data_IF_526306086189
#
_entry.id   IF_526306086189
#
_cell.length_a   1.000
_cell.length_b   1.000
_cell.length_c   1.000
_cell.angle_alpha   90.00
_cell.angle_beta   90.00
_cell.angle_gamma   90.00
#
_symmetry.space_group_name_H-M   'P 1'
#
loop_
_entity.id
_entity.type
_entity.pdbx_description
1 polymer ?
#
# COMPACT_ATOMS: atom_id res chain seq x y z
N UNK A 1 -1.68 14.45 -6.12
CA UNK A 1 -1.21 14.89 -4.79
C UNK A 1 -1.86 13.35 -3.68
N UNK A 2 -0.81 13.55 -2.87
CA UNK A 2 -1.74 12.20 -1.89
C UNK A 2 -1.45 12.32 -0.47
N UNK A 3 -1.25 11.18 0.10
CA UNK A 3 -0.71 10.96 1.32
C UNK A 3 0.13 9.83 1.46
N UNK A 4 1.10 9.64 2.36
CA UNK A 4 2.34 8.85 2.86
C UNK A 4 2.11 8.55 4.45
N UNK A 5 2.26 6.97 4.65
CA UNK A 5 2.03 6.85 5.80
C UNK A 5 3.01 6.88 7.08
N UNK A 6 4.26 6.82 6.31
CA UNK A 6 5.61 6.68 7.05
C UNK A 6 6.31 7.97 8.37
N UNK A 7 5.59 9.35 7.83
CA UNK A 7 5.61 10.39 8.95
C UNK A 7 4.88 10.15 10.36
N UNK A 8 3.61 9.49 10.22
CA UNK A 8 2.29 9.22 11.23
C UNK A 8 2.69 7.98 12.10
N UNK A 9 2.91 7.16 11.06
CA UNK A 9 2.80 5.44 11.49
C UNK A 9 3.98 5.01 10.69
N UNK A 10 5.25 4.98 11.33
CA UNK A 10 5.89 4.48 10.29
C UNK A 10 6.32 3.05 10.48
N UNK A 11 6.39 1.84 10.76
CA UNK A 11 6.39 0.56 10.93
C UNK A 11 5.08 -0.41 11.69
N UNK A 12 3.86 0.88 11.90
CA UNK A 12 2.87 0.54 12.94
C UNK A 12 1.68 0.59 11.43
N UNK A 13 1.84 -0.37 10.42
CA UNK A 13 0.72 -0.25 9.22
C UNK A 13 -0.24 -1.10 9.64
N UNK A 14 -1.57 -1.71 9.52
CA UNK A 14 -2.16 -2.20 9.26
C UNK A 14 -3.28 -1.65 7.97
N UNK A 15 -4.06 -3.07 7.38
CA UNK A 15 -5.15 -3.01 6.79
C UNK A 15 -6.47 -1.78 6.95
N UNK A 16 -6.85 -2.02 7.97
CA UNK A 16 -7.45 -1.30 8.83
C UNK A 16 -7.47 0.05 8.63
N UNK A 17 -6.03 0.84 9.16
CA UNK A 17 -5.55 2.01 8.97
C UNK A 17 -5.84 2.95 7.51
N UNK A 18 -5.63 2.04 6.64
CA UNK A 18 -5.31 2.02 5.66
C UNK A 18 -6.97 2.50 4.83
N UNK A 19 -7.54 1.81 5.19
CA UNK A 19 -8.93 1.58 4.56
C UNK A 19 -9.53 2.82 5.35
N UNK A 20 -9.44 3.34 6.48
CA UNK A 20 -9.93 4.32 7.38
C UNK A 20 -9.04 5.59 6.49
N UNK A 21 -8.15 6.34 6.28
CA UNK A 21 -7.58 7.10 5.75
C UNK A 21 -8.12 7.02 4.76
N UNK A 22 -8.61 6.13 3.59
CA UNK A 22 -9.05 6.11 2.09
C UNK A 22 -10.37 6.72 2.64
N UNK A 23 -11.26 6.48 3.82
CA UNK A 23 -12.20 6.48 3.81
C UNK A 23 -12.04 8.18 4.63
N UNK A 24 -11.04 8.75 5.13
CA UNK A 24 -10.98 9.71 5.55
C UNK A 24 -10.69 11.18 4.66
N UNK A 25 -9.84 10.29 3.81
CA UNK A 25 -9.47 11.38 2.57
C UNK A 25 -10.91 11.37 1.62
N UNK A 26 -11.72 10.88 1.32
CA UNK A 26 -13.22 11.17 0.45
C UNK A 26 -14.03 12.35 1.26
N UNK A 27 -14.31 12.04 2.48
CA UNK A 27 -15.09 12.42 3.68
C UNK A 27 -14.84 14.10 3.78
N UNK A 28 -13.46 13.79 4.19
CA UNK A 28 -12.63 15.50 4.04
C UNK A 28 -12.98 16.02 2.74
N UNK A 29 -13.00 15.99 1.64
CA UNK A 29 -13.01 16.23 0.94
C UNK A 29 -11.80 16.80 -0.44
N UNK A 30 -10.48 16.43 0.74
CA UNK A 30 -9.13 15.99 -0.04
C UNK A 30 -9.08 15.20 -1.20
N UNK A 31 -10.02 14.67 -1.43
CA UNK A 31 -9.84 13.46 -2.78
C UNK A 31 -10.38 14.67 -3.68
N UNK A 32 -11.39 15.05 -3.50
CA UNK A 32 -12.01 16.81 -4.99
C UNK A 32 -11.08 17.39 -4.99
N UNK A 33 -10.04 17.67 -4.23
CA UNK A 33 -8.93 18.61 -4.42
C UNK A 33 -7.35 17.92 -5.00
N UNK A 34 -7.34 16.51 -5.98
CA UNK A 34 -6.59 15.70 -6.21
C UNK A 34 -5.84 15.10 -5.28
N UNK A 35 -5.78 14.86 -4.29
CA UNK A 35 -5.52 14.18 -3.13
C UNK A 35 -5.87 12.58 -3.58
N UNK A 36 -5.66 11.81 -4.52
CA UNK A 36 -5.71 10.68 -5.26
C UNK A 36 -4.65 9.52 -4.78
N UNK A 37 -3.61 9.93 -4.07
CA UNK A 37 -2.73 8.59 -4.02
C UNK A 37 -2.54 8.47 -2.44
N UNK A 38 -2.84 7.17 -2.21
CA UNK A 38 -2.39 6.32 -0.47
C UNK A 38 -1.09 5.98 -0.87
N UNK A 39 -0.20 6.29 -0.13
CA UNK A 39 1.53 5.40 -0.76
C UNK A 39 1.92 4.73 0.86
N UNK A 40 1.99 3.52 0.78
CA UNK A 40 2.22 2.65 1.73
C UNK A 40 4.13 2.79 1.60
N UNK A 41 4.42 3.27 2.82
CA UNK A 41 5.97 3.09 2.83
C UNK A 41 6.41 2.26 3.31
N UNK A 42 7.93 1.97 3.96
CA UNK A 42 8.30 0.77 4.68
C UNK A 42 7.57 0.08 5.43
N UNK A 43 7.93 -1.44 5.57
CA UNK A 43 7.30 -2.28 6.32
C UNK A 43 6.25 -2.93 6.05
N UNK A 44 6.11 -2.90 4.74
CA UNK A 44 4.83 -3.66 4.42
C UNK A 44 5.18 -5.11 3.88
N UNK A 45 6.48 -5.34 3.30
CA UNK A 45 6.52 -6.57 3.05
C UNK A 45 7.24 -7.31 4.14
N UNK A 46 7.22 -8.37 4.06
CA UNK A 46 7.73 -9.55 5.05
C UNK A 46 9.78 -9.23 4.43
N UNK A 47 9.77 -9.81 5.70
CA UNK A 47 11.75 -9.86 5.67
C UNK A 47 12.35 -10.92 4.21
N UNK A 48 11.32 -11.59 3.98
CA UNK A 48 11.80 -12.96 3.59
C UNK A 48 11.01 -13.12 2.18
N UNK A 49 11.71 -13.38 1.07
CA UNK A 49 10.70 -13.63 -0.44
C UNK A 49 10.43 -14.97 0.05
N UNK A 50 9.02 -15.12 -0.99
CA UNK A 50 8.38 -16.60 -1.10
C UNK A 50 9.59 -17.43 -2.02
N UNK A 51 9.60 -18.56 -2.17
CA UNK A 51 9.93 -19.85 -2.27
C UNK A 51 10.86 -19.45 -4.43
N UNK A 52 9.93 -18.22 -5.12
CA UNK A 52 10.18 -17.91 -6.26
C UNK A 52 10.89 -16.72 -6.13
N UNK A 53 10.98 -16.15 -5.28
CA UNK A 53 12.25 -14.76 -4.68
C UNK A 53 10.62 -13.75 -5.21
N UNK A 54 9.93 -13.93 -4.39
CA UNK A 54 8.78 -12.31 -4.65
C UNK A 54 8.68 -11.85 -3.24
N UNK A 55 8.81 -10.36 -3.51
CA UNK A 55 8.06 -9.96 -2.12
C UNK A 55 6.78 -10.20 -1.75
N UNK A 56 6.40 -10.63 -0.20
CA UNK A 56 5.49 -11.21 0.13
C UNK A 56 5.08 -9.98 1.12
N UNK A 57 3.72 -9.29 0.94
CA UNK A 57 2.52 -8.47 2.10
C UNK A 57 3.24 -9.17 3.27
N UNK A 58 3.22 -8.33 4.38
CA UNK A 58 3.16 -9.13 6.00
C UNK A 58 1.68 -9.29 5.91
N UNK A 59 1.18 -10.70 6.26
CA UNK A 59 0.09 -11.12 6.77
C UNK A 59 -0.65 -10.94 8.15
N UNK A 60 0.37 -10.34 8.92
CA UNK A 60 0.10 -9.59 10.31
C UNK A 60 -0.91 -8.10 9.72
N UNK A 61 -0.30 -7.98 9.21
CA UNK A 61 -0.57 -6.55 8.96
C UNK A 61 -2.07 -6.38 7.18
N UNK A 62 -1.67 -7.23 6.32
CA UNK A 62 -2.69 -7.17 5.49
C UNK A 62 -2.92 -8.87 5.29
N UNK A 63 -3.58 -9.25 6.51
CA UNK A 63 -4.64 -10.36 6.82
C UNK A 63 -5.40 -10.78 5.04
N UNK A 64 -5.89 -10.20 4.48
CA UNK A 64 -6.95 -10.22 2.84
C UNK A 64 -5.65 -9.97 2.16
N UNK A 65 -4.55 -9.78 2.26
CA UNK A 65 -3.99 -9.51 1.04
C UNK A 65 -3.96 -7.66 0.60
N UNK A 66 -2.49 -8.04 -0.52
CA UNK A 66 -2.80 -6.33 -0.89
C UNK A 66 -3.61 -6.22 -2.02
N UNK A 67 -4.39 -7.30 -2.46
CA UNK A 67 -4.81 -6.90 -4.00
C UNK A 67 -6.67 -6.82 -3.33
N UNK A 68 -7.11 -7.08 -2.19
CA UNK A 68 -8.31 -6.89 -1.35
C UNK A 68 -7.94 -4.79 -0.63
N UNK A 69 -7.00 -5.32 -0.89
CA UNK A 69 -7.00 -3.40 -0.35
C UNK A 69 -6.88 -2.30 -1.11
N UNK A 70 -6.23 -2.93 -2.42
CA UNK A 70 -6.15 -2.08 -3.89
C UNK A 70 -7.51 -1.99 -4.23
N UNK A 71 -8.20 -3.12 -4.21
CA UNK A 71 -9.80 -3.06 -4.83
C UNK A 71 -10.53 -1.94 -3.93
N UNK A 72 -10.03 -2.08 -3.14
CA UNK A 72 -11.28 -0.95 -2.21
C UNK A 72 -10.67 0.69 -2.56
N UNK A 73 -9.48 0.63 -2.21
CA UNK A 73 -9.17 2.11 -2.31
C UNK A 73 -9.27 2.39 -3.90
N UNK A 74 -8.97 1.44 -4.58
CA UNK A 74 -9.61 2.23 -6.56
C UNK A 74 -11.15 2.22 -6.18
N UNK A 75 -12.24 1.54 -4.98
CA UNK A 75 -13.71 1.65 -5.07
C UNK A 75 -13.89 2.97 -5.04
N UNK A 76 -12.92 3.41 -4.26
CA UNK A 76 -13.13 5.21 -3.46
C UNK A 76 -12.77 6.18 -4.72
N UNK A 77 -12.25 5.69 -5.42
CA UNK A 77 -11.57 6.74 -6.63
C UNK A 77 -10.06 7.07 -6.55
N UNK A 78 -9.41 6.48 -5.44
CA UNK A 78 -7.81 6.82 -5.18
C UNK A 78 -6.93 5.49 -5.88
N UNK A 79 -5.84 6.12 -5.61
CA UNK A 79 -5.01 5.12 -6.00
C UNK A 79 -3.55 4.41 -5.01
N UNK A 80 -3.72 3.47 -5.03
CA UNK A 80 -2.71 3.02 -3.83
C UNK A 80 -0.94 3.28 -4.52
N UNK A 81 -0.18 3.30 -3.71
CA UNK A 81 1.00 3.34 -4.21
C UNK A 81 1.83 1.94 -2.89
N UNK A 82 2.79 1.95 -3.55
CA UNK A 82 3.76 0.91 -2.91
C UNK A 82 5.56 1.07 -2.76
N UNK A 83 6.01 0.80 -1.59
CA UNK A 83 7.20 1.60 -1.61
C UNK A 83 8.01 0.00 -1.87
N UNK A 84 9.20 0.59 -2.46
CA UNK A 84 10.24 -0.38 -2.35
C UNK A 84 11.76 0.41 -2.69
N UNK A 85 12.94 -0.35 -2.81
CA UNK A 85 14.22 -0.01 -2.89
C UNK A 85 15.12 -0.85 -3.48
N UNK A 86 16.07 0.00 -4.08
CA UNK A 86 17.14 -0.54 -5.15
C UNK A 86 18.48 -1.40 -4.93
N UNK A 87 17.71 -2.01 -3.19
CA UNK A 87 19.23 -2.80 -2.07
C UNK A 87 18.17 -4.34 -2.47
N UNK A 88 19.66 -4.76 -2.47
CA UNK A 88 19.59 -6.68 -2.15
C UNK A 88 18.31 -6.98 -1.74
N UNK A 89 17.85 -6.38 -0.48
CA UNK A 89 17.13 -6.96 0.20
C UNK A 89 15.51 -6.77 -0.38
N UNK A 90 15.10 -5.42 -1.81
CA UNK A 90 14.40 -5.15 -2.19
C UNK A 90 14.71 -5.81 -3.51
N UNK A 91 15.37 -5.91 -4.09
CA UNK A 91 15.38 -6.00 -6.15
C UNK A 91 14.90 -7.15 -6.53
N UNK A 92 13.73 -7.84 -6.57
CA UNK A 92 12.64 -7.76 -6.90
C UNK A 92 11.38 -7.75 -7.01
N UNK A 93 10.91 -6.80 -7.45
CA UNK A 93 9.63 -6.45 -7.57
C UNK A 93 8.26 -7.60 -7.93
N UNK A 94 7.45 -8.05 -7.46
CA UNK A 94 6.23 -8.89 -8.46
C UNK A 94 5.65 -7.74 -9.17
N UNK A 95 5.62 -8.65 -10.16
CA UNK A 95 4.31 -8.47 -11.55
C UNK A 95 3.22 -8.26 -10.55
N UNK A 96 2.41 -8.56 -9.55
CA UNK A 96 1.49 -9.45 -9.29
C UNK A 96 0.97 -8.03 -8.05
N UNK A 97 1.93 -7.90 -7.44
CA UNK A 97 1.90 -6.83 -6.61
C UNK A 97 1.71 -5.36 -7.43
N UNK A 98 2.53 -5.29 -8.18
CA UNK A 98 2.81 -3.80 -9.18
C UNK A 98 1.19 -3.67 -9.45
N UNK A 99 0.70 -4.75 -10.71
CA UNK A 99 -0.02 -5.12 -11.12
C UNK A 99 -1.62 -4.53 -10.72
N UNK A 100 -1.98 -4.21 -9.42
CA UNK A 100 -2.69 -4.07 -8.70
C UNK A 100 -2.58 -2.51 -8.39
N UNK A 101 -1.65 -1.66 -8.41
CA UNK A 101 -1.28 -0.76 -7.78
C UNK A 101 -1.13 0.92 -9.03
N UNK A 102 -1.00 0.13 -10.23
CA UNK A 102 -0.66 0.89 -11.27
C UNK A 102 -2.13 1.28 -12.36
N UNK A 103 -2.86 0.07 -12.13
CA UNK A 103 -4.19 0.40 -12.51
C UNK A 103 -4.99 0.87 -12.16
#
# INVERSE_FOLDING_TARGET
MGWNSYNHFPCKLNDQLIRETADAMVSSGLSALRYEYINLDDCWAEQNRDSKGNLVSKASFFPFGMKALADYVHSKGLKLGIYGDAGHCFFRFVKDVITYIVL
#
